data_IF_026965591896
#
_entry.id   IF_026965591896
#
_cell.length_a   1.000
_cell.length_b   1.000
_cell.length_c   1.000
_cell.angle_alpha   90.00
_cell.angle_beta   90.00
_cell.angle_gamma   90.00
#
_symmetry.space_group_name_H-M   'P 1'
#
loop_
_entity.id
_entity.type
_entity.pdbx_description
1 polymer ?
#
# COMPACT_ATOMS: atom_id res chain seq x y z
N UNK A 1 -7.14 14.91 -10.00
CA UNK A 1 -8.21 15.49 -11.36
C UNK A 1 -7.64 14.82 -12.24
N UNK A 2 -6.67 15.73 -12.68
CA UNK A 2 -6.41 14.86 -13.92
C UNK A 2 -6.05 13.38 -14.36
N UNK A 3 -6.01 12.48 -13.19
CA UNK A 3 -6.80 10.85 -13.46
C UNK A 3 -8.36 10.61 -14.53
N UNK A 4 -9.09 11.39 -13.41
CA UNK A 4 -10.44 11.09 -13.51
C UNK A 4 -10.73 12.16 -15.18
N UNK A 5 -10.55 13.42 -15.17
CA UNK A 5 -10.36 13.83 -16.54
C UNK A 5 -9.51 12.96 -17.76
N UNK A 6 -9.02 12.38 -17.50
CA UNK A 6 -8.07 11.31 -18.56
C UNK A 6 -9.06 10.50 -19.39
N UNK A 7 -9.70 9.39 -18.38
CA UNK A 7 -10.52 8.28 -18.54
C UNK A 7 -11.78 9.07 -18.86
N UNK A 8 -12.20 9.99 -18.45
CA UNK A 8 -13.71 10.49 -18.66
C UNK A 8 -13.18 11.33 -20.09
N UNK A 9 -12.54 11.62 -20.77
CA UNK A 9 -12.28 11.93 -21.92
C UNK A 9 -11.71 11.31 -22.65
N UNK A 10 -11.73 9.77 -22.56
CA UNK A 10 -11.43 8.55 -23.34
C UNK A 10 -10.38 8.62 -23.77
N UNK A 11 -9.13 9.63 -22.95
CA UNK A 11 -7.28 9.42 -23.25
C UNK A 11 -6.94 8.34 -22.91
N UNK A 12 -7.16 7.75 -22.13
CA UNK A 12 -6.87 6.52 -21.15
C UNK A 12 -7.97 5.02 -22.14
N UNK A 13 -6.88 3.97 -22.15
CA UNK A 13 -8.05 2.82 -22.80
C UNK A 13 -8.60 1.93 -21.45
N UNK A 14 -7.92 2.47 -20.22
CA UNK A 14 -8.78 1.81 -18.65
C UNK A 14 -7.65 2.05 -18.15
N UNK A 15 -7.71 1.92 -16.63
CA UNK A 15 -7.08 2.01 -15.49
C UNK A 15 -7.84 0.82 -14.35
N UNK A 16 -6.59 0.62 -13.85
CA UNK A 16 -6.87 -0.45 -12.74
C UNK A 16 -5.82 0.34 -11.29
N UNK A 17 -6.84 0.78 -10.51
CA UNK A 17 -6.79 1.25 -8.83
C UNK A 17 -6.60 0.30 -8.17
N UNK A 18 -5.67 0.36 -6.87
CA UNK A 18 -5.61 -0.41 -5.79
C UNK A 18 -5.62 0.70 -4.72
N UNK A 19 -4.71 1.79 -4.87
CA UNK A 19 -4.23 2.75 -4.03
C UNK A 19 -5.44 4.37 -4.46
N UNK A 20 -5.36 5.32 -3.19
CA UNK A 20 -5.91 5.94 -3.45
C UNK A 20 -5.27 7.04 -2.31
N UNK A 21 -5.61 8.84 -2.98
CA UNK A 21 -5.41 9.61 -2.01
C UNK A 21 -6.26 9.73 -0.61
N UNK A 22 -7.38 9.45 -0.61
CA UNK A 22 -7.96 9.56 0.66
C UNK A 22 -8.82 8.22 0.76
N UNK A 23 -8.44 7.37 1.62
CA UNK A 23 -8.91 5.91 1.75
C UNK A 23 -9.71 6.10 3.02
N UNK A 24 -10.80 5.43 3.27
CA UNK A 24 -11.16 4.49 2.30
C UNK A 24 -12.09 4.73 0.98
N UNK A 25 -11.97 4.51 -0.29
CA UNK A 25 -12.69 5.28 -1.32
C UNK A 25 -14.06 5.26 -1.23
N UNK A 26 -14.64 6.40 -1.35
CA UNK A 26 -16.17 6.41 -1.25
C UNK A 26 -16.98 6.61 -2.56
N UNK A 27 -18.18 6.37 -2.58
CA UNK A 27 -18.87 6.59 -3.95
C UNK A 27 -19.52 7.67 -4.05
N UNK A 28 -19.62 8.61 -2.87
CA UNK A 28 -19.72 9.94 -3.40
C UNK A 28 -18.87 10.88 -2.57
N UNK A 29 -18.93 11.67 -2.89
CA UNK A 29 -17.86 12.99 -1.93
C UNK A 29 -16.33 13.14 -2.54
N UNK A 30 -16.28 11.72 -3.11
CA UNK A 30 -14.59 11.43 -3.30
C UNK A 30 -14.28 11.72 -4.45
N UNK A 31 -12.80 12.64 -4.89
CA UNK A 31 -12.34 13.21 -6.20
C UNK A 31 -12.31 12.02 -7.33
N UNK A 32 -12.59 10.75 -6.88
CA UNK A 32 -12.18 9.61 -7.85
C UNK A 32 -13.55 8.79 -7.79
N UNK A 33 -15.03 9.82 -7.17
CA UNK A 33 -15.81 9.29 -7.37
C UNK A 33 -16.85 8.48 -8.20
N UNK A 34 -16.43 9.55 -9.72
CA UNK A 34 -16.54 9.00 -11.04
C UNK A 34 -16.25 8.22 -12.05
N UNK A 35 -15.18 7.69 -11.52
CA UNK A 35 -14.42 6.25 -11.97
C UNK A 35 -15.61 4.82 -11.30
N UNK A 36 -16.84 5.12 -10.31
CA UNK A 36 -17.11 3.57 -10.26
C UNK A 36 -18.57 3.21 -11.15
N UNK A 37 -18.25 1.89 -11.10
CA UNK A 37 -19.18 1.79 -12.28
C UNK A 37 -18.68 1.65 -13.79
N UNK A 38 -17.64 2.57 -14.52
CA UNK A 38 -17.06 2.53 -15.75
C UNK A 38 -16.83 0.97 -16.18
N UNK A 39 -17.35 0.67 -17.02
CA UNK A 39 -16.43 -0.59 -17.88
C UNK A 39 -15.13 -0.85 -17.82
N UNK A 40 -14.54 0.30 -18.28
CA UNK A 40 -13.27 0.64 -18.62
C UNK A 40 -12.14 1.29 -16.69
N UNK A 41 -12.69 1.02 -15.91
CA UNK A 41 -12.19 1.03 -14.83
C UNK A 41 -12.57 -0.16 -13.68
N UNK A 42 -11.21 -0.79 -13.12
CA UNK A 42 -11.20 -1.46 -11.83
C UNK A 42 -10.60 -0.84 -10.69
N UNK A 43 -11.21 -0.87 -9.83
CA UNK A 43 -11.46 -0.60 -7.92
C UNK A 43 -10.72 -1.53 -7.15
N UNK A 44 -9.27 -1.90 -6.35
CA UNK A 44 -9.75 -2.43 -5.71
C UNK A 44 -9.71 -1.62 -4.71
N UNK A 45 -10.39 -2.68 -3.17
CA UNK A 45 -10.04 -1.65 -1.51
C UNK A 45 -8.97 -1.81 -1.36
N UNK A 46 -7.61 -1.27 -1.78
CA UNK A 46 -5.98 -1.22 -1.12
C UNK A 46 -5.29 -2.63 -0.51
N UNK A 47 -6.22 -3.88 -1.67
CA UNK A 47 -5.42 -5.71 -1.77
C UNK A 47 -4.25 -5.73 -2.09
N UNK A 48 -3.76 -5.26 -2.85
CA UNK A 48 -2.44 -5.90 -3.79
C UNK A 48 -1.89 -6.86 -2.94
N UNK A 49 -1.82 -6.31 -1.79
CA UNK A 49 -0.80 -7.48 -1.28
C UNK A 49 -1.48 -8.61 -0.37
N UNK A 50 -3.03 -8.66 -0.38
CA UNK A 50 -3.87 -9.54 0.38
C UNK A 50 -3.35 -11.03 -0.21
N UNK A 51 -2.31 -11.53 -0.36
CA UNK A 51 -2.36 -13.33 -0.58
C UNK A 51 -1.86 -13.34 0.90
N UNK A 52 -2.51 -15.45 0.87
CA UNK A 52 -1.92 -15.95 1.73
C UNK A 52 -0.79 -16.20 2.43
N UNK A 53 0.16 -16.39 1.16
CA UNK A 53 1.59 -16.03 1.33
C UNK A 53 2.16 -14.59 2.01
N UNK A 54 1.83 -14.06 1.55
CA UNK A 54 2.41 -12.52 1.90
C UNK A 54 1.61 -12.16 3.02
N UNK A 55 0.31 -12.47 3.92
CA UNK A 55 0.12 -12.65 4.95
C UNK A 55 0.56 -13.43 6.15
N UNK A 56 0.81 -14.68 4.96
CA UNK A 56 1.84 -15.73 6.36
C UNK A 56 3.31 -14.75 6.73
N UNK A 57 3.92 -14.25 5.50
CA UNK A 57 5.32 -13.31 5.77
C UNK A 57 5.14 -12.44 6.62
N UNK A 58 3.75 -11.49 6.38
CA UNK A 58 3.58 -10.23 6.96
C UNK A 58 3.73 -11.06 8.43
N UNK A 59 2.78 -11.65 8.95
CA UNK A 59 2.78 -11.98 10.34
C UNK A 59 3.71 -12.69 10.74
N UNK A 60 4.70 -13.53 10.06
CA UNK A 60 5.68 -14.25 10.77
C UNK A 60 6.75 -13.11 10.94
N UNK A 61 7.31 -12.47 10.26
CA UNK A 61 8.21 -11.24 10.32
C UNK A 61 7.20 -10.15 10.99
N UNK A 62 6.93 -9.60 11.35
CA UNK A 62 6.12 -8.63 12.39
C UNK A 62 6.39 -9.57 14.21
N UNK A 63 5.55 -10.65 14.23
CA UNK A 63 6.21 -11.08 15.03
C UNK A 63 7.62 -11.21 15.55
N UNK A 64 8.88 -11.80 14.51
CA UNK A 64 9.82 -12.37 14.62
C UNK A 64 9.87 -10.31 15.44
N UNK A 65 9.91 -9.35 15.18
CA UNK A 65 10.32 -8.12 15.05
C UNK A 65 9.79 -7.93 16.66
N UNK A 66 8.00 -8.56 17.18
CA UNK A 66 8.46 -8.02 18.36
C UNK A 66 8.72 -8.63 19.39
N UNK A 67 9.17 -10.04 18.80
CA UNK A 67 10.53 -10.83 19.88
C UNK A 67 11.80 -10.06 20.03
N UNK A 68 12.07 -9.68 18.64
CA UNK A 68 13.85 -8.61 19.39
C UNK A 68 13.52 -7.62 19.89
N UNK A 69 12.27 -6.83 19.72
CA UNK A 69 12.13 -5.64 20.64
C UNK A 69 12.20 -6.04 22.63
N UNK A 70 11.21 -7.12 23.02
CA UNK A 70 11.19 -7.86 24.14
C UNK A 70 12.48 -7.95 24.67
N UNK A 71 13.50 -8.67 23.81
CA UNK A 71 14.71 -9.63 24.08
C UNK A 71 15.83 -8.26 24.26
N UNK A 72 15.79 -7.37 24.01
CA UNK A 72 16.27 -5.97 23.85
C UNK A 72 17.52 -6.27 22.37
N UNK A 73 16.95 -7.38 21.67
CA UNK A 73 18.11 -7.43 20.52
C UNK A 73 17.87 -6.23 19.46
N UNK A 74 19.04 -6.25 18.42
CA UNK A 74 18.02 -5.26 17.09
C UNK A 74 17.08 -5.66 16.12
N UNK A 75 16.20 -4.34 16.05
CA UNK A 75 15.13 -5.16 14.92
C UNK A 75 16.03 -5.38 13.91
N UNK A 76 15.20 -6.22 12.73
CA UNK A 76 15.64 -6.41 11.39
C UNK A 76 14.96 -5.43 10.75
N UNK A 77 15.67 -4.74 9.74
CA UNK A 77 14.84 -4.09 8.91
C UNK A 77 15.16 -4.72 7.51
N UNK A 78 14.47 -4.74 6.95
CA UNK A 78 14.53 -5.08 5.48
C UNK A 78 14.26 -4.26 4.33
N UNK A 79 14.45 -2.88 3.95
CA UNK A 79 14.01 -2.05 3.70
C UNK A 79 15.65 -1.23 3.36
N UNK A 80 15.88 -1.22 2.03
CA UNK A 80 16.29 0.07 1.76
C UNK A 80 16.22 1.40 1.58
N UNK A 81 15.17 1.91 2.11
CA UNK A 81 14.67 3.47 1.97
C UNK A 81 15.80 4.46 2.92
N UNK A 82 16.46 5.31 2.35
CA UNK A 82 17.18 5.91 2.85
C UNK A 82 16.48 6.81 3.95
N UNK A 83 14.84 6.97 4.40
CA UNK A 83 14.32 7.49 5.51
C UNK A 83 14.81 6.99 6.61
N UNK A 84 14.62 5.38 6.31
CA UNK A 84 14.76 4.59 7.86
C UNK A 84 16.11 4.83 7.96
N UNK A 85 17.34 4.19 7.05
CA UNK A 85 18.19 4.25 7.32
C UNK A 85 18.98 5.17 8.29
N UNK A 86 18.10 6.60 8.42
CA UNK A 86 18.60 7.40 9.65
C UNK A 86 18.81 6.81 11.06
N UNK A 87 17.94 5.49 11.09
CA UNK A 87 18.03 5.03 12.44
C UNK A 87 19.04 4.14 12.61
N UNK A 88 20.09 4.52 13.98
CA UNK A 88 20.96 4.25 13.66
C UNK A 88 21.10 3.46 15.33
N UNK A 89 20.24 3.10 16.18
CA UNK A 89 20.27 2.56 17.49
C UNK A 89 19.10 1.36 17.17
N UNK A 90 19.37 0.05 17.82
CA UNK A 90 18.62 -0.99 17.81
C UNK A 90 18.14 -1.50 16.82
N UNK A 91 19.06 -1.21 15.42
CA UNK A 91 18.45 -1.81 14.48
C UNK A 91 19.30 -2.51 13.39
N UNK A 92 19.27 -3.42 12.92
CA UNK A 92 20.49 -4.13 11.73
C UNK A 92 19.20 -4.27 10.50
N UNK A 93 20.21 -3.77 9.47
CA UNK A 93 19.68 -4.03 8.06
C UNK A 93 20.03 -4.96 7.45
N UNK A 94 19.33 -5.75 6.01
CA UNK A 94 19.29 -6.49 5.50
C UNK A 94 19.01 -6.36 4.38
#
# INVERSE_FOLDING_TARGET
>A
AALVEAVLAGRLGGVGLDVYSQEPLARQGHPLSLLFGRDDVILFPHLTFFTVEAMRRLSDDTLARCFEVLDGRPVQIRSRDPRLRAQAQNVAFS
#
